data_IF_108879822142
#
_entry.id   IF_108879822142
#
_cell.length_a   1.000
_cell.length_b   1.000
_cell.length_c   1.000
_cell.angle_alpha   90.00
_cell.angle_beta   90.00
_cell.angle_gamma   90.00
#
_symmetry.space_group_name_H-M   'P 1'
#
loop_
_entity.id
_entity.type
_entity.pdbx_description
1 polymer ?
#
# COMPACT_ATOMS: atom_id res chain seq x y z
N UNK A 1 66.38 -38.84 -65.43
CA UNK A 1 65.71 -39.56 -65.46
C UNK A 1 65.65 -39.36 -63.61
N UNK A 2 64.62 -38.57 -62.73
CA UNK A 2 63.37 -39.23 -62.20
C UNK A 2 62.59 -37.71 -62.30
N UNK A 3 61.52 -37.92 -61.88
CA UNK A 3 60.07 -37.38 -62.07
C UNK A 3 59.62 -38.08 -60.40
N UNK A 4 58.70 -36.56 -59.84
CA UNK A 4 57.16 -36.88 -59.73
C UNK A 4 57.30 -36.70 -58.24
N UNK A 5 56.14 -35.60 -58.26
CA UNK A 5 55.06 -36.16 -56.50
C UNK A 5 55.21 -34.96 -55.61
N UNK A 6 54.35 -33.88 -55.69
CA UNK A 6 53.91 -32.63 -55.05
C UNK A 6 52.64 -33.55 -54.25
N UNK A 7 52.42 -33.39 -52.84
CA UNK A 7 51.28 -33.87 -52.76
C UNK A 7 50.61 -32.77 -51.63
N UNK A 8 49.52 -32.07 -52.31
CA UNK A 8 48.67 -31.12 -51.37
C UNK A 8 48.21 -31.68 -50.10
N UNK A 9 48.74 -31.51 -48.74
CA UNK A 9 47.75 -31.92 -47.78
C UNK A 9 46.53 -31.11 -47.33
N UNK A 10 45.74 -31.16 -47.84
CA UNK A 10 44.20 -30.50 -47.75
C UNK A 10 43.72 -30.78 -46.23
N UNK A 11 44.17 -31.33 -45.23
CA UNK A 11 43.71 -32.03 -43.57
C UNK A 11 43.39 -30.68 -42.59
N UNK A 12 44.29 -29.66 -42.71
CA UNK A 12 44.48 -28.54 -42.02
C UNK A 12 43.16 -27.65 -41.70
N UNK A 13 42.42 -27.54 -42.76
CA UNK A 13 40.87 -27.27 -42.79
C UNK A 13 39.53 -28.09 -42.26
N UNK A 14 39.66 -29.04 -41.23
CA UNK A 14 38.65 -29.62 -40.31
C UNK A 14 39.00 -29.78 -39.75
N UNK A 15 40.33 -29.55 -38.53
CA UNK A 15 40.42 -29.07 -37.58
C UNK A 15 40.22 -27.69 -37.11
N UNK A 16 40.53 -26.70 -37.78
CA UNK A 16 40.00 -25.37 -37.24
C UNK A 16 38.16 -25.34 -37.05
N UNK A 17 37.26 -25.92 -37.95
CA UNK A 17 35.84 -26.05 -38.12
C UNK A 17 35.53 -26.91 -36.73
N UNK A 18 36.45 -27.73 -36.27
CA UNK A 18 35.70 -28.68 -35.03
C UNK A 18 35.95 -28.08 -33.96
N UNK A 19 36.76 -27.02 -33.47
CA UNK A 19 37.19 -25.82 -32.50
C UNK A 19 35.87 -25.02 -32.41
N UNK A 20 35.80 -24.95 -33.47
CA UNK A 20 34.46 -23.70 -33.74
C UNK A 20 33.39 -24.46 -33.17
N UNK A 21 32.90 -25.50 -33.49
CA UNK A 21 31.64 -26.08 -32.40
C UNK A 21 31.62 -26.59 -31.41
N UNK A 22 32.72 -26.08 -30.92
CA UNK A 22 33.08 -26.88 -29.23
C UNK A 22 32.78 -25.55 -28.46
N UNK A 23 33.16 -24.27 -29.05
CA UNK A 23 32.89 -23.04 -28.24
C UNK A 23 31.25 -22.30 -28.34
N UNK A 24 30.92 -22.61 -29.83
CA UNK A 24 29.33 -22.69 -29.79
C UNK A 24 28.84 -23.61 -28.41
N UNK A 25 29.22 -24.69 -28.10
CA UNK A 25 28.54 -25.55 -27.03
C UNK A 25 28.44 -25.02 -25.64
N UNK A 26 28.93 -23.74 -25.25
CA UNK A 26 29.53 -23.32 -23.85
C UNK A 26 28.92 -22.35 -23.72
N UNK A 27 28.13 -21.32 -24.75
CA UNK A 27 27.07 -20.03 -24.82
C UNK A 27 25.84 -20.32 -24.17
N UNK A 28 25.16 -21.32 -24.08
CA UNK A 28 23.84 -21.60 -23.17
C UNK A 28 23.77 -22.15 -21.92
N UNK A 29 24.61 -20.86 -21.14
CA UNK A 29 24.21 -21.09 -19.63
C UNK A 29 22.80 -20.71 -19.53
N UNK A 30 21.38 -21.43 -19.78
CA UNK A 30 20.04 -21.45 -19.63
C UNK A 30 19.98 -20.49 -18.14
N UNK A 31 20.33 -19.24 -18.13
CA UNK A 31 19.54 -18.16 -17.55
C UNK A 31 17.98 -18.34 -17.29
N UNK A 32 18.19 -19.17 -16.01
CA UNK A 32 16.85 -19.32 -15.60
C UNK A 32 16.03 -17.97 -15.13
N UNK A 33 14.78 -17.84 -15.96
CA UNK A 33 13.76 -16.77 -15.46
C UNK A 33 14.16 -16.55 -14.16
N UNK A 34 13.72 -14.85 -13.77
CA UNK A 34 13.89 -14.67 -12.04
C UNK A 34 13.13 -15.02 -11.81
N UNK A 35 13.12 -16.24 -10.78
CA UNK A 35 11.84 -16.44 -10.09
C UNK A 35 11.43 -15.07 -9.02
N UNK A 36 10.24 -14.86 -10.02
CA UNK A 36 9.39 -14.12 -9.50
C UNK A 36 8.72 -14.53 -7.73
N UNK A 37 9.28 -13.67 -6.96
CA UNK A 37 9.20 -13.72 -5.50
C UNK A 37 7.36 -14.00 -5.44
N UNK A 38 7.38 -15.07 -4.81
CA UNK A 38 5.58 -14.72 -4.35
C UNK A 38 4.88 -14.34 -4.05
N UNK A 39 3.66 -13.11 -4.77
CA UNK A 39 3.50 -11.97 -4.27
C UNK A 39 2.47 -12.36 -3.06
N UNK A 40 3.08 -12.26 -2.17
CA UNK A 40 2.33 -11.79 -0.86
C UNK A 40 1.11 -11.37 -0.99
N UNK A 41 0.49 -11.80 -0.53
CA UNK A 41 -1.09 -11.27 -0.52
C UNK A 41 -0.89 -10.69 0.66
N UNK A 42 -1.57 -9.42 0.79
CA UNK A 42 -1.37 -8.42 1.51
C UNK A 42 -1.91 -8.95 3.07
N UNK A 43 -2.41 -9.73 2.85
CA UNK A 43 -3.10 -10.24 4.05
C UNK A 43 -4.17 -9.14 5.22
N UNK A 44 -5.02 -9.82 5.71
CA UNK A 44 -6.37 -9.19 6.33
C UNK A 44 -5.13 -7.64 7.70
N UNK A 45 -5.07 -7.04 7.57
CA UNK A 45 -4.93 -5.30 8.38
C UNK A 45 -4.61 -5.85 9.62
N UNK A 46 -3.83 -5.78 10.67
CA UNK A 46 -4.08 -6.05 11.77
C UNK A 46 -4.77 -4.93 12.71
N UNK A 47 -5.86 -5.32 13.70
CA UNK A 47 -6.53 -4.37 13.79
C UNK A 47 -5.83 -3.56 15.05
N UNK A 48 -6.05 -2.02 15.05
CA UNK A 48 -5.40 -1.03 15.88
C UNK A 48 -6.59 -0.70 16.73
N UNK A 49 -6.15 0.01 17.86
CA UNK A 49 -7.19 0.47 18.89
C UNK A 49 -6.57 1.92 18.78
N UNK A 50 -7.17 2.99 18.66
CA UNK A 50 -6.57 4.37 18.81
C UNK A 50 -8.14 4.81 19.54
N UNK A 51 -7.40 6.31 20.39
CA UNK A 51 -7.74 7.37 21.18
C UNK A 51 -7.58 8.53 21.24
N UNK A 52 -8.00 9.55 20.52
CA UNK A 52 -8.48 11.15 20.93
C UNK A 52 -8.83 11.34 22.40
N UNK A 53 -8.03 12.15 23.02
CA UNK A 53 -8.68 12.11 24.39
C UNK A 53 -8.26 14.43 24.54
N UNK A 54 -9.60 14.75 24.95
CA UNK A 54 -9.35 16.38 25.31
C UNK A 54 -7.97 16.44 26.19
N UNK A 55 -8.02 17.89 26.23
CA UNK A 55 -7.27 18.18 27.51
C UNK A 55 -7.67 17.89 28.63
N UNK A 56 -9.17 17.65 29.09
CA UNK A 56 -9.77 17.40 30.21
C UNK A 56 -9.60 15.90 30.57
N UNK A 57 -8.96 14.84 29.90
CA UNK A 57 -9.03 13.40 29.93
C UNK A 57 -9.54 12.39 29.15
N UNK A 58 -11.13 13.48 29.24
CA UNK A 58 -12.24 12.33 28.43
C UNK A 58 -11.99 12.06 26.92
N UNK A 59 -11.99 11.10 26.65
CA UNK A 59 -12.24 10.47 25.21
C UNK A 59 -13.42 11.05 24.38
N UNK A 60 -12.77 11.68 23.02
CA UNK A 60 -14.07 12.00 21.90
C UNK A 60 -14.13 11.28 20.43
N UNK A 61 -13.43 10.72 20.76
CA UNK A 61 -13.28 9.62 19.58
C UNK A 61 -12.36 8.26 20.06
N UNK A 62 -13.12 6.96 19.79
CA UNK A 62 -12.18 5.78 19.71
C UNK A 62 -12.58 5.11 18.76
N UNK A 63 -11.41 4.48 18.29
CA UNK A 63 -11.66 3.66 16.92
C UNK A 63 -11.16 2.71 17.08
N UNK A 64 -11.62 1.73 16.29
CA UNK A 64 -10.54 0.13 16.54
C UNK A 64 -11.41 -0.62 15.03
N UNK A 65 -9.89 -0.46 14.32
CA UNK A 65 -9.89 -0.45 13.03
C UNK A 65 -7.87 -1.04 12.31
N UNK A 66 -8.70 -2.07 11.32
CA UNK A 66 -7.66 -2.66 10.31
C UNK A 66 -7.32 -1.66 9.36
N UNK A 67 -6.17 -1.02 9.02
CA UNK A 67 -6.19 0.00 7.37
C UNK A 67 -5.22 -0.77 6.29
N UNK A 68 -6.00 -0.99 5.29
CA UNK A 68 -4.56 -1.31 3.98
C UNK A 68 -4.91 -0.40 2.91
N UNK A 69 -3.87 -0.25 2.63
CA UNK A 69 -4.10 1.27 1.37
C UNK A 69 -3.48 0.34 0.15
N UNK A 70 -4.36 0.63 -1.09
CA UNK A 70 -3.96 0.53 -1.86
C UNK A 70 -4.17 1.38 -2.99
N UNK A 71 -2.70 1.64 -3.05
CA UNK A 71 -1.86 3.01 -3.68
C UNK A 71 -1.33 2.89 -5.07
N UNK A 72 -2.04 3.09 -5.92
CA UNK A 72 -1.29 3.49 -7.12
C UNK A 72 -0.81 4.37 -7.94
N UNK A 73 0.91 4.70 -7.66
CA UNK A 73 0.48 5.67 -8.71
C UNK A 73 2.32 5.44 -10.11
N UNK A 74 2.61 6.78 -10.88
CA UNK A 74 2.96 6.36 -11.99
C UNK A 74 4.80 6.75 -11.68
N UNK A 75 5.23 5.25 -11.77
CA UNK A 75 6.64 5.52 -11.33
C UNK A 75 7.36 6.14 -12.60
N UNK A 76 7.95 7.51 -12.28
CA UNK A 76 8.81 8.52 -12.78
C UNK A 76 10.15 7.69 -14.19
N UNK A 77 10.44 6.74 -13.52
CA UNK A 77 11.41 5.42 -13.59
C UNK A 77 11.16 4.40 -14.76
N UNK A 78 9.78 4.60 -14.31
CA UNK A 78 9.67 3.10 -15.52
C UNK A 78 8.40 3.62 -16.56
N UNK A 79 7.75 4.90 -16.64
CA UNK A 79 6.78 5.10 -17.55
C UNK A 79 5.54 4.41 -17.08
N UNK A 80 5.46 3.37 -15.93
CA UNK A 80 4.15 2.50 -15.48
C UNK A 80 3.36 2.56 -14.23
N UNK A 81 2.68 2.94 -14.47
CA UNK A 81 1.52 2.39 -13.24
C UNK A 81 2.23 1.53 -12.50
N UNK A 82 2.85 1.66 -11.50
CA UNK A 82 2.65 0.76 -9.57
C UNK A 82 1.68 0.66 -8.88
N UNK A 83 1.01 -0.69 -8.89
CA UNK A 83 0.29 -0.63 -7.53
C UNK A 83 1.21 -1.24 -6.54
N UNK A 84 0.88 -1.04 -5.03
CA UNK A 84 1.10 -1.40 -3.87
C UNK A 84 0.29 -1.36 -3.09
N UNK A 85 0.28 -2.43 -2.05
CA UNK A 85 -0.57 -2.37 -0.96
C UNK A 85 0.15 -2.53 0.07
N UNK A 86 -0.15 -1.66 0.87
CA UNK A 86 0.51 -1.68 2.12
C UNK A 86 -0.82 -1.38 3.71
N UNK A 87 -0.16 -2.32 4.29
CA UNK A 87 -1.10 -2.33 5.61
C UNK A 87 -0.21 -1.56 6.48
N UNK A 88 -1.18 -0.87 7.89
CA UNK A 88 -0.55 -0.12 8.57
C UNK A 88 -0.11 -0.91 9.90
N UNK A 89 0.63 -0.68 10.66
CA UNK A 89 1.01 -1.46 11.76
C UNK A 89 0.79 -1.02 12.69
N UNK A 90 -0.32 -1.25 13.70
CA UNK A 90 -0.64 -0.60 14.41
C UNK A 90 0.34 0.03 15.66
N UNK A 91 1.37 -1.12 15.59
CA UNK A 91 2.42 -1.23 16.88
C UNK A 91 3.76 0.28 16.19
N UNK A 92 3.91 0.59 15.26
CA UNK A 92 4.37 0.85 14.46
C UNK A 92 3.72 2.91 14.06
N UNK A 93 2.50 2.96 14.34
CA UNK A 93 1.82 3.94 14.23
C UNK A 93 1.47 4.76 16.00
N UNK A 94 1.72 6.08 15.60
CA UNK A 94 1.47 6.82 16.12
C UNK A 94 0.19 7.89 15.72
N UNK A 95 -0.83 7.45 16.70
CA UNK A 95 -2.21 8.28 16.91
C UNK A 95 -2.18 9.60 17.42
N UNK A 96 -2.69 10.82 16.35
CA UNK A 96 -3.00 12.03 17.16
C UNK A 96 -4.11 12.52 16.32
N UNK A 97 -4.55 13.76 17.01
CA UNK A 97 -6.02 14.40 16.93
C UNK A 97 -6.54 15.30 17.74
N UNK A 98 -7.64 15.86 17.33
CA UNK A 98 -8.39 16.87 17.98
C UNK A 98 -9.95 16.79 18.13
N UNK A 99 -10.58 16.97 18.70
CA UNK A 99 -11.88 17.11 18.92
C UNK A 99 -12.64 18.65 19.12
N UNK A 100 -13.43 19.13 18.39
CA UNK A 100 -14.49 20.15 18.23
C UNK A 100 -16.00 19.83 18.63
N UNK A 101 -16.25 20.52 18.34
CA UNK A 101 -17.87 20.32 19.21
C UNK A 101 -18.89 19.46 17.88
N UNK A 102 -18.15 19.60 16.95
CA UNK A 102 -19.07 18.40 15.40
C UNK A 102 -18.42 18.00 14.84
N UNK A 103 -16.97 18.35 15.20
CA UNK A 103 -15.84 17.42 14.41
C UNK A 103 -15.00 16.51 15.47
N UNK A 104 -14.29 15.84 14.44
CA UNK A 104 -12.89 15.20 15.43
C UNK A 104 -12.10 14.85 13.80
N UNK A 105 -10.78 14.40 14.44
CA UNK A 105 -9.81 14.22 13.62
C UNK A 105 -8.60 13.16 14.55
N UNK A 106 -8.34 11.99 13.37
CA UNK A 106 -7.89 11.20 13.68
C UNK A 106 -6.69 11.10 13.01
N UNK A 107 -5.48 11.30 13.28
CA UNK A 107 -4.45 11.73 12.51
C UNK A 107 -3.20 10.03 12.82
N UNK A 108 -2.29 9.56 12.02
CA UNK A 108 -2.11 8.43 12.18
C UNK A 108 -0.57 8.50 11.49
N UNK A 109 0.14 8.27 11.90
CA UNK A 109 1.63 8.69 11.61
C UNK A 109 2.71 7.39 11.55
N UNK A 110 3.00 6.77 10.83
CA UNK A 110 4.20 5.94 10.74
C UNK A 110 5.19 6.19 11.31
N UNK A 111 6.17 5.50 12.07
CA UNK A 111 7.40 5.82 12.57
C UNK A 111 8.58 5.88 11.52
N UNK A 112 8.29 5.75 10.51
CA UNK A 112 8.77 5.79 9.24
C UNK A 112 8.95 6.96 8.45
N UNK A 113 7.65 7.77 8.94
CA UNK A 113 6.85 9.23 8.60
C UNK A 113 6.53 8.86 6.26
N UNK A 114 6.57 7.82 6.41
CA UNK A 114 6.32 7.41 4.76
C UNK A 114 4.45 7.57 4.95
N UNK A 115 3.72 7.48 6.01
CA UNK A 115 2.28 7.34 5.61
C UNK A 115 2.19 8.45 6.61
N UNK A 116 1.09 9.19 6.45
CA UNK A 116 0.40 10.46 7.15
C UNK A 116 -1.10 10.13 6.66
N UNK A 117 -1.99 9.82 7.61
CA UNK A 117 -3.27 9.41 7.31
C UNK A 117 -4.03 10.26 8.30
N UNK A 118 -4.99 11.20 7.87
CA UNK A 118 -5.99 11.69 8.70
C UNK A 118 -7.72 11.63 8.14
N UNK A 119 -8.05 10.99 9.29
CA UNK A 119 -9.29 10.61 9.16
C UNK A 119 -10.23 11.92 10.08
N UNK A 120 -11.52 12.61 9.34
CA UNK A 120 -12.00 13.54 9.77
C UNK A 120 -13.80 13.17 9.72
N UNK A 121 -14.06 13.04 10.85
CA UNK A 121 -15.59 12.91 11.47
C UNK A 121 -16.37 14.00 11.79
N UNK A 122 -17.00 14.26 11.41
CA UNK A 122 -17.96 15.27 11.37
C UNK A 122 -19.81 14.65 11.73
N UNK A 123 -20.05 15.22 12.75
CA UNK A 123 -21.29 15.41 13.28
C UNK A 123 -22.38 15.49 12.12
N UNK A 124 -23.30 15.45 11.64
CA UNK A 124 -24.43 15.83 11.13
C UNK A 124 -25.68 15.94 11.76
N UNK A 125 -25.84 16.82 12.20
CA UNK A 125 -27.47 17.12 13.77
C UNK A 125 -27.95 17.50 12.64
N UNK A 126 -29.45 16.63 11.95
CA UNK A 126 -31.00 17.27 11.41
C UNK A 126 -31.77 17.31 12.69
N UNK A 127 -31.88 18.61 12.94
CA UNK A 127 -32.65 18.94 13.78
C UNK A 127 -34.09 19.81 13.16
N UNK A 128 -34.89 18.87 12.83
CA UNK A 128 -35.88 19.07 12.09
C UNK A 128 -37.41 19.91 13.07
N UNK A 129 -37.24 20.91 11.88
CA UNK A 129 -38.71 21.43 13.09
C UNK A 129 -40.11 20.57 12.25
N UNK A 130 -40.50 20.13 12.76
CA UNK A 130 -42.17 19.78 12.74
C UNK A 130 -43.47 20.58 13.34
N UNK A 131 -43.51 21.36 12.51
CA UNK A 131 -44.82 22.06 13.14
C UNK A 131 -46.26 21.31 12.60
N UNK A 132 -46.67 20.97 13.71
CA UNK A 132 -48.32 20.36 13.73
C UNK A 132 -49.22 21.12 13.46
N UNK A 133 -50.41 21.03 13.00
CA UNK A 133 -51.63 22.12 13.16
C UNK A 133 -52.36 22.03 14.21
N UNK A 134 -52.05 21.36 15.34
CA UNK A 134 -52.71 21.32 16.44
C UNK A 134 -51.71 21.37 17.77
N UNK A 135 -52.56 21.90 18.65
CA UNK A 135 -51.97 22.14 19.52
C UNK A 135 -51.51 20.71 20.44
N UNK A 136 -50.40 19.69 19.77
CA UNK A 136 -49.25 19.34 20.99
C UNK A 136 -48.48 19.39 21.63
N UNK A 137 -48.22 19.56 22.71
CA UNK A 137 -46.68 20.36 23.68
C UNK A 137 -45.47 19.50 23.13
N UNK A 138 -45.12 20.78 22.67
CA UNK A 138 -43.65 20.36 21.93
C UNK A 138 -42.91 19.69 22.71
N UNK A 139 -42.79 18.09 22.26
CA UNK A 139 -41.92 16.90 21.85
C UNK A 139 -41.07 17.09 20.90
N UNK A 140 -40.27 17.92 21.39
CA UNK A 140 -38.41 18.11 20.85
C UNK A 140 -38.26 16.92 20.37
N UNK A 141 -37.93 16.26 19.03
CA UNK A 141 -37.32 14.67 19.13
C UNK A 141 -35.84 15.78 18.28
N UNK A 142 -35.34 16.09 19.19
CA UNK A 142 -33.63 16.03 18.47
C UNK A 142 -33.13 14.82 19.47
N UNK A 143 -32.06 14.12 18.80
CA UNK A 143 -31.24 13.30 19.77
C UNK A 143 -31.12 14.63 21.30
N UNK A 144 -30.96 14.23 21.79
CA UNK A 144 -30.68 15.17 23.16
C UNK A 144 -28.79 14.59 23.00
N UNK A 145 -28.43 15.33 22.18
CA UNK A 145 -26.65 15.70 22.85
C UNK A 145 -26.85 16.04 24.25
N UNK A 146 -26.25 15.05 25.12
CA UNK A 146 -26.65 15.99 26.60
C UNK A 146 -25.47 16.69 26.28
N UNK A 147 -25.67 18.05 26.39
CA UNK A 147 -25.01 19.61 26.89
C UNK A 147 -25.07 19.27 28.24
N UNK A 148 -24.54 18.80 28.89
CA UNK A 148 -23.57 18.88 30.51
C UNK A 148 -22.52 19.23 30.67
N UNK A 149 -22.58 20.91 30.12
CA UNK A 149 -20.85 21.54 30.68
C UNK A 149 -21.43 22.37 31.18
N UNK A 150 -20.87 23.26 32.72
CA UNK A 150 -21.64 24.10 33.50
C UNK A 150 -20.42 24.90 33.36
#
# INVERSE_FOLDING_TARGET
MTRGGGVQSRCLGVTLQLLLAAVLHQGFATVAPPTTAPHKDPGRPEKGHYAVTRSNGTACLLASMGLQLNISFNALSQNKTVQDVVNLQPNLTKASGSCDSDRASLQLLTDAEKTNLTFTFTLVSYCGSFSFPYSVPPRFLCPLVNDSDS
#
